data_IF_652656226811
#
_entry.id   IF_652656226811
#
_cell.length_a   1.000
_cell.length_b   1.000
_cell.length_c   1.000
_cell.angle_alpha   90.00
_cell.angle_beta   90.00
_cell.angle_gamma   90.00
#
_symmetry.space_group_name_H-M   'P 1'
#
loop_
_entity.id
_entity.type
_entity.pdbx_description
1 polymer ?
#
# COMPACT_ATOMS: atom_id res chain seq x y z
N UNK A 1 -15.73 21.19 3.07
CA UNK A 1 -15.92 19.69 3.53
C UNK A 1 -14.44 20.54 3.95
N UNK A 2 -14.35 19.60 5.44
CA UNK A 2 -13.73 19.74 6.75
C UNK A 2 -11.87 19.29 5.75
N UNK A 3 -10.91 20.05 6.00
CA UNK A 3 -9.71 19.41 5.43
C UNK A 3 -9.29 17.94 6.56
N UNK A 4 -9.96 17.52 7.77
CA UNK A 4 -9.55 16.12 7.87
C UNK A 4 -10.22 15.40 6.39
N UNK A 5 -11.18 15.35 6.16
CA UNK A 5 -12.15 14.69 5.22
C UNK A 5 -11.36 14.60 3.67
N UNK A 6 -10.81 15.87 3.50
CA UNK A 6 -9.77 16.07 1.89
C UNK A 6 -8.86 15.26 2.50
N UNK A 7 -7.78 15.18 3.40
CA UNK A 7 -6.55 14.87 3.52
C UNK A 7 -6.74 12.99 4.30
N UNK A 8 -7.81 12.67 4.00
CA UNK A 8 -8.39 10.84 4.40
C UNK A 8 -8.18 10.46 2.89
N UNK A 9 -8.84 11.66 2.03
CA UNK A 9 -9.52 10.82 0.67
C UNK A 9 -8.52 11.00 -0.13
N UNK A 10 -7.23 11.49 0.20
CA UNK A 10 -5.79 11.76 -0.57
C UNK A 10 -5.10 10.50 0.06
N UNK A 11 -5.25 10.35 1.13
CA UNK A 11 -4.35 9.24 1.83
C UNK A 11 -4.86 6.99 1.71
N UNK A 12 -6.03 8.38 1.33
CA UNK A 12 -6.78 6.59 0.80
C UNK A 12 -7.00 6.65 -0.70
N UNK A 13 -7.13 7.20 -1.53
CA UNK A 13 -7.27 6.98 -3.03
C UNK A 13 -5.59 7.56 -4.13
N UNK A 14 -4.74 8.41 -3.49
CA UNK A 14 -3.78 8.80 -4.28
C UNK A 14 -2.40 7.55 -3.87
N UNK A 15 -2.13 7.70 -2.36
CA UNK A 15 -1.16 6.93 -1.66
C UNK A 15 -1.17 7.28 -0.41
N UNK A 16 -0.55 5.85 0.53
CA UNK A 16 -0.16 6.45 1.91
C UNK A 16 0.34 7.45 1.98
N UNK A 17 -0.27 8.00 2.93
CA UNK A 17 0.58 9.62 3.68
C UNK A 17 0.55 10.68 2.82
N UNK A 18 -0.10 10.35 1.78
CA UNK A 18 -0.38 12.22 0.60
C UNK A 18 -0.97 12.97 1.25
N UNK A 19 -2.65 12.61 2.12
CA UNK A 19 -2.51 13.47 3.27
C UNK A 19 -2.16 14.46 3.89
N UNK A 20 -0.62 13.59 4.24
CA UNK A 20 0.48 14.57 5.16
C UNK A 20 0.69 15.73 4.31
N UNK A 21 1.14 15.40 3.08
CA UNK A 21 1.58 16.22 1.49
C UNK A 21 0.61 17.42 1.76
N UNK A 22 -0.77 17.22 1.20
CA UNK A 22 -1.62 18.14 1.28
C UNK A 22 -1.85 18.86 2.54
N UNK A 23 -1.38 18.90 3.71
CA UNK A 23 -1.53 19.40 5.09
C UNK A 23 -0.42 20.46 5.36
N UNK A 24 0.72 20.23 4.08
CA UNK A 24 1.91 20.94 4.50
C UNK A 24 2.60 20.04 5.93
N UNK A 25 2.82 18.93 5.74
CA UNK A 25 3.58 18.33 7.08
C UNK A 25 4.28 17.26 6.18
N UNK A 26 5.33 17.88 5.39
CA UNK A 26 5.97 16.39 4.46
C UNK A 26 6.75 15.60 4.85
N UNK A 27 7.78 15.82 6.32
CA UNK A 27 8.19 14.77 7.13
C UNK A 27 7.72 13.47 7.01
N UNK A 28 5.97 13.51 7.38
CA UNK A 28 5.25 12.34 7.92
C UNK A 28 4.76 11.23 6.61
N UNK A 29 4.79 12.44 5.64
CA UNK A 29 4.30 11.96 4.17
C UNK A 29 5.36 11.32 3.34
N UNK A 30 6.62 11.77 3.45
CA UNK A 30 7.61 11.50 2.71
C UNK A 30 8.20 10.24 3.52
N UNK A 31 7.95 10.26 4.76
CA UNK A 31 8.65 8.70 5.34
C UNK A 31 7.39 7.31 4.87
N UNK A 32 6.03 7.84 4.81
CA UNK A 32 5.26 6.59 4.61
C UNK A 32 6.02 6.32 3.22
N UNK A 33 5.80 7.67 2.21
CA UNK A 33 5.88 7.33 0.81
C UNK A 33 7.01 6.60 0.80
N UNK A 34 7.98 6.71 1.47
CA UNK A 34 9.64 5.83 1.16
C UNK A 34 9.33 4.39 1.30
N UNK A 35 8.77 3.88 2.45
CA UNK A 35 7.84 3.09 3.54
C UNK A 35 7.18 2.33 2.14
N UNK A 36 6.48 2.78 1.77
CA UNK A 36 5.71 2.15 0.99
C UNK A 36 5.97 2.17 -0.66
N UNK A 37 6.78 2.74 -1.22
CA UNK A 37 7.94 2.35 -2.20
C UNK A 37 8.77 1.20 -2.35
N UNK A 38 9.53 1.01 -0.91
CA UNK A 38 10.24 -0.01 -0.57
C UNK A 38 9.69 -1.33 -0.79
N UNK A 39 8.29 -1.51 0.15
CA UNK A 39 7.13 -2.52 -0.22
C UNK A 39 6.75 -3.20 -1.27
N UNK A 40 6.39 -1.87 -2.19
CA UNK A 40 5.37 -2.37 -3.54
C UNK A 40 7.03 -2.58 -4.40
N UNK A 41 8.62 -2.34 -3.84
CA UNK A 41 9.84 -2.81 -4.80
C UNK A 41 9.78 -4.35 -4.76
N UNK A 42 9.81 -4.55 -3.54
CA UNK A 42 10.07 -5.90 -3.03
C UNK A 42 8.82 -6.85 -3.49
N UNK A 43 7.41 -6.22 -3.53
CA UNK A 43 6.31 -7.22 -3.66
C UNK A 43 6.62 -7.18 -5.46
N UNK A 44 6.84 -6.31 -6.31
CA UNK A 44 7.14 -6.47 -7.66
C UNK A 44 8.04 -7.46 -7.88
N UNK A 45 9.27 -7.60 -7.54
CA UNK A 45 10.67 -8.11 -7.34
C UNK A 45 10.29 -10.19 -7.40
N UNK A 46 9.56 -9.95 -6.32
CA UNK A 46 8.94 -11.21 -6.27
C UNK A 46 7.87 -11.64 -7.10
N UNK A 47 6.96 -10.61 -7.96
CA UNK A 47 5.97 -11.00 -8.54
C UNK A 47 7.12 -11.11 -10.43
N UNK A 48 7.90 -10.75 -10.57
CA UNK A 48 8.89 -10.56 -11.58
C UNK A 48 9.50 -12.39 -11.59
N UNK A 49 9.99 -12.53 -10.53
CA UNK A 49 11.07 -14.06 -10.01
C UNK A 49 10.12 -15.27 -10.43
N UNK A 50 8.50 -15.20 -9.77
CA UNK A 50 7.29 -16.12 -9.85
C UNK A 50 6.96 -16.34 -11.39
N UNK A 51 6.50 -14.93 -11.82
CA UNK A 51 6.55 -15.01 -13.20
C UNK A 51 7.34 -15.68 -14.25
N UNK A 52 8.86 -15.32 -13.80
CA UNK A 52 9.84 -15.97 -14.59
C UNK A 52 10.22 -17.63 -14.40
N UNK A 53 9.69 -18.24 -12.71
CA UNK A 53 9.66 -19.47 -12.82
C UNK A 53 8.73 -19.85 -13.21
N UNK A 54 7.81 -19.73 -13.28
CA UNK A 54 6.46 -20.38 -14.32
C UNK A 54 6.52 -20.34 -15.31
N UNK A 55 7.00 -19.04 -16.16
CA UNK A 55 7.84 -19.05 -17.77
C UNK A 55 8.90 -20.38 -17.93
N UNK A 56 9.84 -20.76 -17.07
CA UNK A 56 10.81 -21.87 -17.20
C UNK A 56 9.83 -23.04 -17.32
N UNK A 57 9.23 -22.72 -15.89
CA UNK A 57 8.10 -24.42 -16.37
C UNK A 57 7.48 -24.84 -17.53
N UNK A 58 6.58 -23.57 -18.39
CA UNK A 58 6.06 -23.70 -18.94
C UNK A 58 7.24 -24.22 -20.55
N UNK A 59 7.93 -23.60 -20.87
CA UNK A 59 8.96 -23.48 -21.55
C UNK A 59 10.26 -25.42 -21.55
N UNK A 60 10.23 -25.81 -20.23
CA UNK A 60 10.78 -27.11 -20.18
C UNK A 60 9.93 -27.83 -20.18
N UNK A 61 8.51 -27.64 -20.58
CA UNK A 61 7.19 -29.08 -21.05
C UNK A 61 6.93 -29.52 -19.58
N UNK A 62 7.50 -28.79 -17.91
CA UNK A 62 6.62 -29.21 -17.22
C UNK A 62 5.37 -28.74 -16.84
N UNK A 63 4.82 -27.56 -16.93
CA UNK A 63 3.60 -27.00 -17.12
C UNK A 63 3.13 -27.28 -18.43
N UNK A 64 2.02 -28.02 -18.75
CA UNK A 64 1.51 -27.82 -20.61
C UNK A 64 0.64 -26.80 -20.53
N UNK A 65 0.82 -26.45 -21.82
CA UNK A 65 0.65 -24.71 -22.18
C UNK A 65 -1.42 -24.71 -22.43
N UNK A 66 -2.10 -25.23 -21.00
CA UNK A 66 -3.32 -25.33 -20.72
C UNK A 66 -3.29 -23.95 -19.61
N UNK A 67 -4.38 -23.15 -20.63
CA UNK A 67 -4.44 -21.62 -19.63
C UNK A 67 -5.22 -21.86 -17.95
N UNK A 68 -6.18 -23.37 -18.27
CA UNK A 68 -6.48 -23.92 -17.18
C UNK A 68 -5.01 -24.69 -15.58
N UNK A 69 -4.23 -24.83 -16.37
CA UNK A 69 -2.80 -25.27 -15.56
C UNK A 69 -2.41 -24.66 -14.93
N UNK A 70 -2.11 -23.67 -16.10
CA UNK A 70 -1.60 -22.15 -15.54
C UNK A 70 -1.96 -21.76 -14.36
N UNK A 71 -3.60 -21.05 -14.62
CA UNK A 71 -4.14 -20.71 -13.74
C UNK A 71 -4.29 -21.36 -12.11
N UNK A 72 -4.65 -22.69 -12.23
CA UNK A 72 -4.31 -23.18 -11.36
C UNK A 72 -2.69 -23.56 -10.31
N UNK A 73 -1.54 -23.27 -11.30
CA UNK A 73 -0.48 -22.93 -10.88
C UNK A 73 -0.37 -21.90 -9.82
N UNK A 74 -0.64 -20.63 -10.84
CA UNK A 74 -0.60 -19.57 -10.28
C UNK A 74 -1.26 -19.28 -9.13
N UNK A 75 -2.69 -20.16 -8.92
CA UNK A 75 -3.28 -20.08 -7.72
C UNK A 75 -3.09 -20.74 -6.69
N UNK A 76 -2.47 -21.99 -6.78
CA UNK A 76 -1.58 -23.12 -6.09
C UNK A 76 -0.45 -21.82 -5.13
N UNK A 77 0.03 -21.78 -6.07
CA UNK A 77 1.57 -20.68 -5.30
C UNK A 77 0.85 -19.54 -4.66
N UNK A 78 -0.17 -18.96 -5.18
CA UNK A 78 -0.42 -17.80 -3.98
C UNK A 78 -1.26 -18.50 -2.71
N UNK A 79 -1.89 -19.59 -2.60
CA UNK A 79 -2.73 -20.38 -1.74
C UNK A 79 -1.51 -21.60 -0.77
N UNK A 80 -0.86 -22.00 -1.21
CA UNK A 80 0.41 -23.36 -0.86
C UNK A 80 1.71 -22.77 -0.54
N UNK A 81 1.87 -22.23 0.67
CA UNK A 81 2.97 -22.72 1.51
C UNK A 81 3.15 -21.53 2.54
N UNK A 82 3.16 -21.47 3.64
CA UNK A 82 3.49 -20.99 4.91
C UNK A 82 3.61 -19.54 4.92
N UNK A 83 4.43 -18.83 6.00
CA UNK A 83 4.49 -16.99 5.42
C UNK A 83 5.23 -16.71 4.63
N UNK A 84 4.47 -16.20 3.44
CA UNK A 84 6.04 -15.85 2.46
C UNK A 84 5.89 -14.78 2.76
N UNK A 85 7.39 -14.15 2.42
CA UNK A 85 7.54 -12.66 2.28
C UNK A 85 6.89 -11.98 1.70
N UNK A 86 6.40 -12.32 0.96
CA UNK A 86 5.29 -11.30 0.42
C UNK A 86 3.77 -11.66 0.93
N UNK A 87 3.40 -12.42 1.64
CA UNK A 87 2.27 -11.86 2.40
C UNK A 87 2.93 -11.08 4.07
N UNK A 88 3.98 -10.91 4.42
CA UNK A 88 4.54 -10.01 5.12
C UNK A 88 4.30 -8.96 4.73
N UNK A 89 5.12 -8.95 3.55
CA UNK A 89 5.23 -7.32 2.60
C UNK A 89 3.74 -6.77 2.42
N UNK A 90 2.48 -7.18 2.26
CA UNK A 90 1.59 -7.07 2.04
C UNK A 90 0.45 -6.56 3.15
N UNK A 91 0.60 -7.34 4.63
CA UNK A 91 0.30 -7.05 5.46
C UNK A 91 1.02 -5.80 5.99
N UNK A 92 2.27 -5.44 6.32
CA UNK A 92 3.04 -4.38 6.18
C UNK A 92 2.05 -3.42 5.69
N UNK A 93 2.24 -3.54 4.23
CA UNK A 93 1.55 -2.16 3.40
C UNK A 93 0.57 -2.22 3.96
N UNK A 94 -0.37 -3.04 4.27
CA UNK A 94 -1.90 -2.74 4.67
C UNK A 94 -2.11 -2.37 6.01
N UNK A 95 -1.02 -2.58 7.13
CA UNK A 95 -0.98 -1.69 8.42
C UNK A 95 -0.23 -0.11 8.15
N UNK A 96 0.37 0.04 7.29
CA UNK A 96 1.31 1.08 7.73
C UNK A 96 0.43 1.75 6.59
N UNK A 97 -0.70 1.49 5.35
CA UNK A 97 -1.32 2.26 4.72
C UNK A 97 -2.69 2.86 5.60
N UNK A 98 -3.51 1.49 6.65
CA UNK A 98 -4.01 1.98 7.46
C UNK A 98 -3.51 3.33 8.45
N UNK A 99 -2.49 2.75 9.00
CA UNK A 99 -1.26 3.99 9.92
C UNK A 99 -1.77 5.19 9.13
N UNK A 100 -1.47 5.44 7.97
CA UNK A 100 -1.13 6.62 6.98
C UNK A 100 -2.68 7.34 7.17
N UNK A 101 -3.97 6.08 7.01
CA UNK A 101 -5.05 7.14 6.80
C UNK A 101 -5.30 7.76 8.84
N UNK A 102 -5.42 7.02 9.65
CA UNK A 102 -5.76 7.46 10.62
C UNK A 102 -5.08 8.36 11.49
N UNK A 103 -3.61 8.38 10.79
CA UNK A 103 -2.58 9.61 11.42
C UNK A 103 -2.84 11.11 10.32
N UNK A 104 -3.60 11.29 8.98
CA UNK A 104 -3.61 11.72 8.00
C UNK A 104 -4.95 12.61 8.72
N UNK A 105 -5.81 11.61 9.20
CA UNK A 105 -6.91 12.35 9.69
C UNK A 105 -7.50 12.79 11.61
N UNK A 106 -6.25 12.34 12.02
CA UNK A 106 -6.23 13.15 13.23
C UNK A 106 -5.36 14.64 12.77
N UNK A 107 -4.46 14.46 12.23
CA UNK A 107 -3.53 15.90 11.69
C UNK A 107 -4.95 17.20 10.93
N UNK A 108 -5.69 16.22 10.24
CA UNK A 108 -6.16 17.26 9.40
C UNK A 108 -7.59 17.68 10.64
N UNK A 109 -7.99 16.69 11.67
CA UNK A 109 -8.95 17.38 12.68
C UNK A 109 -7.97 18.35 13.66
N UNK A 110 -6.93 18.14 13.76
CA UNK A 110 -6.58 19.12 14.32
C UNK A 110 -6.17 20.36 14.06
N UNK A 111 -5.79 20.57 12.65
CA UNK A 111 -5.88 21.72 11.82
C UNK A 111 -7.46 22.70 11.59
N UNK A 112 -8.26 21.81 11.76
CA UNK A 112 -9.89 21.87 11.07
C UNK A 112 -10.22 22.76 12.77
N UNK A 113 -9.82 22.25 13.94
CA UNK A 113 -9.85 22.83 15.12
C UNK A 113 -9.30 24.52 15.48
N UNK A 114 -7.91 24.07 14.73
CA UNK A 114 -6.95 25.67 14.85
C UNK A 114 -7.94 26.56 14.02
N UNK A 115 -8.19 26.30 13.13
CA UNK A 115 -9.05 27.15 12.02
C UNK A 115 -10.13 27.56 12.18
N UNK A 116 -10.87 27.14 13.35
CA UNK A 116 -12.34 27.32 13.90
C UNK A 116 -11.98 28.81 14.54
N UNK A 117 -13.07 29.90 13.89
CA UNK A 117 -13.09 31.31 14.21
C UNK A 117 -13.23 31.11 16.23
N UNK A 118 -14.12 30.50 16.79
CA UNK A 118 -14.57 30.49 17.81
C UNK A 118 -13.25 30.61 19.17
N UNK A 119 -12.13 29.69 18.41
CA UNK A 119 -10.99 29.21 19.45
C UNK A 119 -9.83 30.73 18.90
N UNK A 120 -10.20 31.58 17.88
CA UNK A 120 -9.09 32.64 17.98
C UNK A 120 -9.42 33.92 18.93
N UNK A 121 -10.21 33.77 19.49
CA UNK A 121 -10.78 34.84 19.92
C UNK A 121 -10.58 35.05 21.71
N UNK A 122 -9.94 33.83 22.29
CA UNK A 122 -9.20 33.38 23.84
C UNK A 122 -8.30 34.20 23.55
#
# INVERSE_FOLDING_TARGET
MSNALKAVLFSAFVFPGSGHLYLRKPVQGVLLVVVSIACLTILLSIAMEKAQQISDKILSGEIPLDVTRIAEEITSHAVTGGIQWADIATYLLLVCWLVGMVDSFRVGRSKDKADNPVDKEI
#
